data_IF_163341357695
#
_entry.id   IF_163341357695
#
_cell.length_a   1.000
_cell.length_b   1.000
_cell.length_c   1.000
_cell.angle_alpha   90.00
_cell.angle_beta   90.00
_cell.angle_gamma   90.00
#
_symmetry.space_group_name_H-M   'P 1'
#
loop_
_entity.id
_entity.type
_entity.pdbx_description
1 polymer ?
#
# COMPACT_ATOMS: atom_id res chain seq x y z
N UNK A 1 -12.24 3.97 -13.04
CA UNK A 1 -12.42 5.21 -12.13
C UNK A 1 -12.52 6.68 -13.16
N UNK A 2 -13.47 7.42 -12.16
CA UNK A 2 -13.53 8.49 -13.08
C UNK A 2 -12.77 9.85 -12.20
N UNK A 3 -12.36 9.40 -11.12
CA UNK A 3 -11.36 10.53 -10.34
C UNK A 3 -9.57 10.00 -10.51
N UNK A 4 -9.18 10.79 -10.13
CA UNK A 4 -7.60 10.95 -9.61
C UNK A 4 -7.79 11.40 -8.66
N UNK A 5 -6.64 10.12 -7.76
CA UNK A 5 -6.06 10.40 -6.58
C UNK A 5 -4.62 9.84 -6.67
N UNK A 6 -3.62 10.92 -6.14
CA UNK A 6 -2.68 10.62 -5.61
C UNK A 6 -2.24 10.61 -4.15
N UNK A 7 -1.59 9.65 -3.87
CA UNK A 7 -1.08 9.71 -2.24
C UNK A 7 0.26 9.60 -1.93
N UNK A 8 0.55 10.34 -1.09
CA UNK A 8 2.59 9.99 -0.56
C UNK A 8 2.10 10.30 0.93
N UNK A 9 2.22 9.14 1.60
CA UNK A 9 2.69 9.15 3.12
C UNK A 9 3.71 8.54 3.20
N UNK A 10 4.42 9.02 4.76
CA UNK A 10 5.52 8.45 5.38
C UNK A 10 5.42 8.23 6.65
N UNK A 11 5.60 7.23 7.34
CA UNK A 11 4.69 6.63 8.54
C UNK A 11 6.08 5.98 9.48
N UNK A 12 6.65 6.68 10.55
CA UNK A 12 7.60 5.91 11.27
C UNK A 12 6.58 4.77 12.20
N UNK A 13 7.22 3.78 11.87
CA UNK A 13 6.65 2.52 12.52
C UNK A 13 7.21 1.75 13.55
N UNK A 14 8.04 2.66 14.47
CA UNK A 14 8.58 2.09 15.73
C UNK A 14 7.71 1.74 16.79
N UNK A 15 6.69 2.39 16.75
CA UNK A 15 5.31 2.47 18.13
C UNK A 15 4.66 1.51 17.59
N UNK A 16 4.28 1.16 16.12
CA UNK A 16 3.59 0.08 15.71
C UNK A 16 4.18 -1.37 15.88
N UNK A 17 5.52 -1.15 15.73
CA UNK A 17 5.88 -2.37 15.59
C UNK A 17 6.37 -3.75 17.39
N UNK A 18 6.40 -1.89 17.99
CA UNK A 18 6.76 -2.53 19.57
C UNK A 18 4.61 -3.05 19.89
N UNK A 19 4.25 -2.56 19.40
CA UNK A 19 2.95 -2.95 20.08
C UNK A 19 2.51 -3.98 19.22
N UNK A 20 3.05 -4.72 18.48
CA UNK A 20 3.29 -6.17 17.69
C UNK A 20 3.95 -6.93 18.20
N UNK A 21 4.77 -6.64 19.58
CA UNK A 21 5.52 -7.13 20.13
C UNK A 21 7.32 -7.57 19.54
N UNK A 22 7.37 -6.63 18.48
CA UNK A 22 9.03 -6.58 17.66
C UNK A 22 9.72 -5.47 18.82
N UNK A 23 9.96 -5.84 19.78
CA UNK A 23 10.49 -4.25 20.47
C UNK A 23 12.17 -4.44 21.21
N UNK A 24 12.77 -5.64 21.37
CA UNK A 24 13.91 -5.69 20.96
C UNK A 24 15.28 -4.46 20.47
N UNK A 25 14.81 -4.80 19.01
CA UNK A 25 15.74 -4.25 17.80
C UNK A 25 15.87 -2.69 18.42
N UNK A 26 14.80 -2.19 18.53
CA UNK A 26 14.79 -0.83 19.37
C UNK A 26 15.62 -0.32 20.16
N UNK A 27 16.04 -1.70 21.34
CA UNK A 27 16.38 -1.29 22.52
C UNK A 27 18.12 -1.25 22.34
N UNK A 28 19.07 -0.51 22.23
CA UNK A 28 20.89 -1.15 22.63
C UNK A 28 20.66 -2.24 22.91
N UNK A 29 19.97 -1.99 24.63
CA UNK A 29 20.35 -2.93 25.58
C UNK A 29 20.12 -4.76 25.12
N UNK A 30 18.94 -4.60 24.53
CA UNK A 30 18.25 -6.05 23.74
C UNK A 30 18.72 -6.32 22.59
N UNK A 31 18.42 -5.70 21.54
CA UNK A 31 19.18 -5.84 20.33
C UNK A 31 20.57 -6.29 19.99
N UNK A 32 20.19 -7.27 18.64
CA UNK A 32 21.15 -8.87 18.12
C UNK A 32 21.25 -8.13 17.15
N UNK A 33 22.25 -7.66 16.56
CA UNK A 33 22.34 -7.68 15.44
C UNK A 33 23.42 -7.56 14.70
N UNK A 34 23.95 -8.80 15.25
CA UNK A 34 25.15 -9.06 15.16
C UNK A 34 25.82 -9.94 13.77
N UNK A 35 24.24 -10.44 13.11
CA UNK A 35 24.29 -11.06 11.39
C UNK A 35 24.94 -10.33 10.61
N UNK A 36 24.55 -8.65 10.92
CA UNK A 36 25.00 -8.04 9.96
C UNK A 36 26.28 -7.42 10.37
N UNK A 37 27.01 -6.89 11.50
CA UNK A 37 27.86 -6.57 12.15
C UNK A 37 28.47 -6.42 13.54
N UNK A 38 29.74 -6.36 14.28
CA UNK A 38 29.72 -6.65 15.69
C UNK A 38 29.43 -7.63 16.35
N UNK A 39 28.98 -7.10 17.59
CA UNK A 39 28.60 -8.24 18.51
C UNK A 39 27.20 -7.53 19.25
N UNK A 40 26.50 -8.13 19.68
CA UNK A 40 24.79 -8.09 20.46
C UNK A 40 25.36 -6.52 21.13
N UNK A 41 24.05 -5.94 20.85
CA UNK A 41 23.99 -4.51 21.25
C UNK A 41 25.31 -3.23 20.72
N UNK A 42 26.09 -4.23 19.67
CA UNK A 42 26.64 -2.72 19.09
C UNK A 42 26.23 -2.27 17.80
N UNK A 43 24.64 -2.80 17.71
CA UNK A 43 24.05 -2.13 16.26
C UNK A 43 22.49 -2.08 16.90
N UNK A 44 21.71 -1.30 16.61
CA UNK A 44 20.03 -1.54 17.38
C UNK A 44 19.51 -0.59 16.00
N UNK A 45 18.15 -0.42 15.81
CA UNK A 45 17.47 -0.08 14.85
C UNK A 45 16.56 1.46 15.79
N UNK A 46 17.51 2.60 15.07
CA UNK A 46 17.01 3.66 15.79
C UNK A 46 15.55 4.22 15.34
N UNK A 47 15.30 4.30 13.66
CA UNK A 47 14.14 4.54 13.14
C UNK A 47 13.88 3.82 11.88
N UNK A 48 12.61 2.83 12.11
CA UNK A 48 11.77 2.04 11.21
C UNK A 48 10.43 2.97 10.26
N UNK A 49 11.18 3.76 9.06
CA UNK A 49 10.30 4.50 8.05
C UNK A 49 10.25 3.99 6.85
N UNK A 50 8.10 4.18 7.00
CA UNK A 50 7.71 3.19 5.54
C UNK A 50 7.05 4.42 4.97
N UNK A 51 7.48 4.43 3.61
CA UNK A 51 7.32 5.33 2.51
C UNK A 51 6.20 4.63 1.55
N UNK A 52 5.21 5.30 1.34
CA UNK A 52 4.30 4.84 0.31
C UNK A 52 3.72 6.19 -0.75
N UNK A 53 3.96 5.34 -2.08
CA UNK A 53 2.88 6.44 -3.09
C UNK A 53 2.18 5.90 -3.69
N UNK A 54 0.81 6.41 -4.13
CA UNK A 54 0.22 5.25 -5.17
C UNK A 54 -0.75 6.50 -5.69
N UNK A 55 -0.54 6.57 -6.74
CA UNK A 55 -1.31 7.38 -7.98
C UNK A 55 -2.26 6.16 -8.54
N UNK A 56 -3.53 7.09 -9.11
CA UNK A 56 -4.83 6.09 -9.48
C UNK A 56 -5.25 7.15 -10.57
N UNK A 57 -5.76 6.92 -11.39
CA UNK A 57 -6.43 8.20 -12.52
C UNK A 57 -7.26 6.88 -13.59
N UNK A 58 -7.69 7.52 -14.63
CA UNK A 58 -8.97 6.96 -15.41
C UNK A 58 -8.36 6.09 -16.74
N UNK A 59 -6.70 5.92 -16.21
CA UNK A 59 -6.13 5.09 -17.08
C UNK A 59 -5.75 3.90 -16.38
N UNK A 60 -5.63 4.02 -15.22
CA UNK A 60 -5.64 2.89 -14.35
C UNK A 60 -4.78 3.22 -13.37
N UNK A 61 -4.12 2.42 -12.04
CA UNK A 61 -2.93 2.40 -11.18
C UNK A 61 -1.55 1.94 -11.85
N UNK A 62 -0.48 3.30 -11.48
CA UNK A 62 1.06 3.39 -12.15
C UNK A 62 1.39 2.10 -11.41
N UNK A 63 1.20 1.37 -10.34
CA UNK A 63 1.55 0.20 -10.32
C UNK A 63 1.15 -1.04 -11.12
N UNK A 64 0.23 -0.97 -11.80
CA UNK A 64 -0.28 -1.92 -12.98
C UNK A 64 0.21 -1.77 -14.26
N UNK A 65 0.46 -2.39 -14.30
CA UNK A 65 1.38 -2.45 -16.18
C UNK A 65 -0.44 -2.13 -17.17
N UNK A 66 -0.03 -1.55 -17.92
CA UNK A 66 -1.31 -1.17 -19.50
C UNK A 66 -1.78 -2.78 -19.29
N UNK A 67 -3.02 -3.13 -19.49
CA UNK A 67 -3.58 -4.28 -19.93
C UNK A 67 -4.67 -3.54 -21.24
N UNK A 68 -3.63 -4.19 -22.47
CA UNK A 68 -4.52 -3.41 -23.75
C UNK A 68 -5.99 -4.29 -23.79
N UNK A 69 -6.63 -3.18 -23.42
CA UNK A 69 -8.36 -3.46 -23.94
C UNK A 69 -8.05 -3.84 -25.24
N UNK A 70 -8.23 -5.02 -25.98
CA UNK A 70 -8.85 -5.47 -26.86
C UNK A 70 -10.10 -5.47 -26.75
N UNK A 71 -10.56 -3.92 -27.96
CA UNK A 71 -12.04 -3.80 -27.86
C UNK A 71 -12.80 -5.26 -29.16
N UNK A 72 -13.00 -6.26 -28.84
CA UNK A 72 -13.75 -6.91 -30.01
C UNK A 72 -15.19 -5.99 -30.40
N UNK A 73 -14.90 -5.45 -31.45
CA UNK A 73 -16.48 -5.41 -32.50
C UNK A 73 -17.46 -6.10 -32.54
N UNK A 74 -18.27 -6.66 -31.44
CA UNK A 74 -19.63 -7.65 -31.42
C UNK A 74 -20.59 -6.49 -30.73
N UNK A 75 -21.71 -6.78 -31.39
CA UNK A 75 -22.86 -6.33 -30.96
C UNK A 75 -23.54 -6.92 -29.65
N UNK A 76 -22.74 -5.95 -28.42
CA UNK A 76 -22.88 -6.36 -27.17
C UNK A 76 -24.63 -6.05 -26.67
N UNK A 77 -24.59 -7.26 -25.94
CA UNK A 77 -26.10 -7.11 -25.00
C UNK A 77 -25.83 -6.26 -23.97
N UNK A 78 -26.67 -5.23 -23.82
CA UNK A 78 -26.53 -4.02 -23.36
C UNK A 78 -26.18 -4.46 -21.37
N UNK A 79 -24.97 -4.07 -21.06
CA UNK A 79 -24.40 -4.42 -20.34
C UNK A 79 -24.62 -3.35 -19.34
N UNK A 80 -25.53 -3.68 -17.82
CA UNK A 80 -26.13 -2.86 -17.22
C UNK A 80 -24.74 -2.44 -15.96
N UNK A 81 -24.84 -1.71 -16.44
CA UNK A 81 -23.67 -0.50 -15.82
C UNK A 81 -24.09 -0.16 -14.34
N UNK A 82 -23.22 -0.49 -13.36
CA UNK A 82 -23.37 -0.60 -11.73
C UNK A 82 -22.57 1.01 -11.89
N UNK A 83 -23.28 1.82 -11.19
CA UNK A 83 -22.65 2.61 -10.89
C UNK A 83 -21.94 3.13 -9.62
N UNK A 84 -20.61 3.22 -9.20
CA UNK A 84 -20.07 3.43 -8.08
C UNK A 84 -19.31 4.91 -7.62
N UNK A 85 -20.13 5.50 -6.68
CA UNK A 85 -19.78 6.71 -6.54
C UNK A 85 -19.12 6.78 -5.40
N UNK A 86 -17.37 7.46 -5.56
CA UNK A 86 -16.82 7.62 -4.08
C UNK A 86 -16.71 8.68 -3.87
N UNK A 87 -17.78 9.31 -3.59
CA UNK A 87 -17.74 11.05 -2.74
C UNK A 87 -17.53 11.39 -1.15
N UNK A 88 -17.18 9.79 -1.08
CA UNK A 88 -17.00 10.27 0.30
C UNK A 88 -15.13 9.46 0.76
N UNK A 89 -14.99 9.99 2.05
CA UNK A 89 -13.72 8.63 2.79
C UNK A 89 -14.29 7.61 2.21
N UNK A 90 -13.15 6.36 2.21
CA UNK A 90 -13.05 4.90 1.63
C UNK A 90 -11.93 4.37 2.02
N UNK A 91 -12.12 3.45 1.89
CA UNK A 91 -10.88 2.07 1.92
C UNK A 91 -10.80 2.22 0.48
N UNK A 92 -9.30 1.33 0.46
CA UNK A 92 -9.12 0.69 -0.77
C UNK A 92 -7.77 0.20 -0.87
N UNK A 93 -7.71 -1.29 -1.50
CA UNK A 93 -6.17 -1.84 -1.69
C UNK A 93 -6.05 -2.32 -2.98
N UNK A 94 -5.04 -2.51 -3.06
CA UNK A 94 -4.23 -3.00 -4.66
C UNK A 94 -4.00 -4.28 -4.57
N UNK A 95 -4.67 -5.24 -4.78
CA UNK A 95 -4.18 -6.80 -4.72
C UNK A 95 -3.75 -7.48 -6.00
N UNK A 96 -3.03 -8.65 -5.60
CA UNK A 96 -2.64 -9.25 -6.23
C UNK A 96 -4.03 -10.80 -6.49
N UNK A 97 -4.26 -10.42 -7.43
CA UNK A 97 -5.58 -11.19 -7.36
C UNK A 97 -5.25 -12.86 -8.00
N UNK A 98 -4.18 -13.53 -8.15
CA UNK A 98 -3.91 -14.77 -8.17
C UNK A 98 -3.60 -15.50 -6.75
N UNK A 99 -3.40 -14.72 -6.23
CA UNK A 99 -3.14 -14.93 -4.12
C UNK A 99 -4.09 -14.38 -3.41
N UNK A 100 -4.48 -14.03 -3.88
CA UNK A 100 -5.50 -12.63 -3.13
C UNK A 100 -4.58 -12.00 -1.84
N UNK A 101 -3.92 -11.64 -2.68
CA UNK A 101 -2.82 -11.05 -1.16
C UNK A 101 -2.81 -9.19 -1.38
N UNK A 102 -3.02 -8.46 -0.29
CA UNK A 102 -3.28 -7.13 -0.57
C UNK A 102 -1.77 -6.59 -0.90
N UNK A 103 -1.61 -5.86 -2.23
CA UNK A 103 -0.53 -5.21 -2.08
C UNK A 103 -0.04 -3.93 -1.75
N UNK A 104 -1.05 -2.97 -1.35
CA UNK A 104 -1.43 -1.79 -0.98
C UNK A 104 -2.34 -1.64 0.23
N UNK A 105 -2.46 -0.91 0.89
CA UNK A 105 -4.18 -1.17 1.65
C UNK A 105 -4.20 0.76 2.18
N UNK A 106 -4.93 1.24 2.16
CA UNK A 106 -5.15 2.53 2.58
C UNK A 106 -6.32 3.08 2.82
N UNK A 107 -6.71 4.45 3.70
CA UNK A 107 -7.65 5.21 3.12
C UNK A 107 -7.74 6.14 2.84
N UNK A 108 -8.38 6.53 1.92
CA UNK A 108 -8.55 7.75 0.96
C UNK A 108 -9.37 8.92 2.31
N UNK A 109 -9.41 9.63 2.46
CA UNK A 109 -9.59 10.47 3.26
C UNK A 109 -10.80 11.74 2.32
N UNK A 110 -10.34 12.06 1.91
CA UNK A 110 -10.58 13.42 0.93
C UNK A 110 -10.69 12.75 -0.11
N UNK A 111 -11.94 12.68 -0.63
CA UNK A 111 -12.82 12.42 -2.08
C UNK A 111 -13.31 13.75 -2.51
N UNK A 112 -12.97 14.62 -2.27
CA UNK A 112 -13.71 15.99 -2.63
C UNK A 112 -12.94 16.32 -4.76
#
# INVERSE_FOLDING_TARGET
PIFEMQMEKSILLNSAMQNLGVGDMFDPTAADLSGISGDAGDLWVDQMVHKTFIRVDRKGTEAAAATGMAMEAGAAAPVERKAVILNRPFLFAVMDMKTKTPLFLGVYESAA
#
